data_IF_882716962735
#
_entry.id   IF_882716962735
#
_cell.length_a   1.000
_cell.length_b   1.000
_cell.length_c   1.000
_cell.angle_alpha   90.00
_cell.angle_beta   90.00
_cell.angle_gamma   90.00
#
_symmetry.space_group_name_H-M   'P 1'
#
loop_
_entity.id
_entity.type
_entity.pdbx_description
1 polymer ?
#
# COMPACT_ATOMS: atom_id res chain seq x y z
N UNK A 1 -31.82 -22.97 28.91
CA UNK A 1 -31.39 -21.88 28.31
C UNK A 1 -32.52 -21.01 28.68
N UNK A 2 -32.53 -20.02 29.49
CA UNK A 2 -34.09 -19.49 29.52
C UNK A 2 -34.24 -17.58 28.79
N UNK A 3 -35.20 -17.33 28.67
CA UNK A 3 -35.25 -16.13 28.14
C UNK A 3 -34.08 -14.75 28.52
N UNK A 4 -34.08 -14.65 29.89
CA UNK A 4 -33.63 -14.17 30.30
C UNK A 4 -31.81 -14.13 29.69
N UNK A 5 -31.51 -15.00 28.95
CA UNK A 5 -30.08 -15.57 28.31
C UNK A 5 -29.93 -14.44 27.07
N UNK A 6 -31.06 -14.81 26.04
CA UNK A 6 -31.22 -14.02 25.02
C UNK A 6 -31.38 -12.60 25.28
N UNK A 7 -32.34 -12.40 25.94
CA UNK A 7 -32.29 -10.28 26.58
C UNK A 7 -30.55 -10.20 27.14
N UNK A 8 -30.08 -10.76 27.71
CA UNK A 8 -28.39 -10.20 27.80
C UNK A 8 -27.95 -10.68 26.86
N UNK A 9 -27.96 -11.84 25.85
CA UNK A 9 -27.24 -11.71 24.53
C UNK A 9 -27.54 -10.50 23.88
N UNK A 10 -28.56 -10.39 23.82
CA UNK A 10 -28.73 -8.73 22.82
C UNK A 10 -28.46 -7.76 23.56
N UNK A 11 -28.15 -7.47 24.44
CA UNK A 11 -27.77 -6.37 25.11
C UNK A 11 -26.10 -6.23 25.06
N UNK A 12 -25.59 -6.65 25.35
CA UNK A 12 -24.03 -7.42 24.97
C UNK A 12 -23.71 -7.00 23.92
N UNK A 13 -24.22 -8.35 22.43
CA UNK A 13 -23.71 -7.94 21.48
C UNK A 13 -24.19 -6.53 20.36
N UNK A 14 -24.68 -5.42 21.35
CA UNK A 14 -25.49 -3.87 20.87
C UNK A 14 -23.70 -3.28 21.16
N UNK A 15 -23.23 -3.40 22.77
CA UNK A 15 -23.18 -2.98 23.46
C UNK A 15 -21.13 -3.37 23.64
N UNK A 16 -21.03 -4.60 23.45
CA UNK A 16 -19.34 -4.88 23.03
C UNK A 16 -18.78 -3.95 22.31
N UNK A 17 -19.04 -3.85 21.36
CA UNK A 17 -18.20 -3.08 20.40
C UNK A 17 -17.74 -1.92 20.78
N UNK A 18 -18.35 -1.18 21.37
CA UNK A 18 -18.16 0.32 22.26
C UNK A 18 -16.77 0.20 22.88
N UNK A 19 -16.24 -0.37 23.80
CA UNK A 19 -15.32 -0.28 24.40
C UNK A 19 -14.34 -0.26 23.31
N UNK A 20 -14.14 -1.28 22.61
CA UNK A 20 -13.04 -1.55 21.38
C UNK A 20 -12.73 -0.27 20.71
N UNK A 21 -13.86 0.46 20.34
CA UNK A 21 -13.97 1.37 19.05
C UNK A 21 -13.90 2.88 20.08
N UNK A 22 -14.25 2.79 21.26
CA UNK A 22 -13.66 3.96 22.14
C UNK A 22 -12.07 4.04 22.15
N UNK A 23 -11.92 3.31 22.93
CA UNK A 23 -10.53 2.85 23.30
C UNK A 23 -9.42 3.18 22.00
N UNK A 24 -10.45 2.38 20.75
CA UNK A 24 -9.14 2.79 19.45
C UNK A 24 -9.40 3.89 19.17
N UNK A 25 -10.71 5.10 18.86
CA UNK A 25 -10.98 5.97 18.72
C UNK A 25 -10.32 7.32 20.04
N UNK A 26 -9.66 7.14 21.31
CA UNK A 26 -9.16 7.75 22.05
C UNK A 26 -7.41 7.78 21.60
N UNK A 27 -6.63 6.62 21.59
CA UNK A 27 -5.22 6.58 20.95
C UNK A 27 -5.41 7.17 19.67
N UNK A 28 -6.52 7.37 18.47
CA UNK A 28 -6.85 8.22 17.17
C UNK A 28 -5.90 9.81 17.59
N UNK A 29 -7.14 10.38 18.89
CA UNK A 29 -7.10 11.39 18.69
C UNK A 29 -5.64 11.65 20.00
N UNK A 30 -5.32 10.85 20.71
CA UNK A 30 -3.89 11.06 21.03
C UNK A 30 -2.82 11.00 20.22
N UNK A 31 -2.67 10.34 19.07
CA UNK A 31 -1.58 10.42 18.03
C UNK A 31 -1.86 11.71 17.03
N UNK A 32 -3.30 11.85 16.69
CA UNK A 32 -3.45 13.40 16.18
C UNK A 32 -2.43 14.45 16.78
N UNK A 33 -2.42 14.09 18.16
CA UNK A 33 -2.21 15.48 18.53
C UNK A 33 -0.71 15.74 19.02
N UNK A 34 0.16 14.63 18.89
CA UNK A 34 1.33 14.23 18.40
C UNK A 34 1.91 14.86 17.52
N UNK A 35 0.91 14.37 16.55
CA UNK A 35 1.46 14.47 14.96
C UNK A 35 1.52 16.09 14.68
N UNK A 36 0.63 17.12 15.41
CA UNK A 36 0.64 18.39 15.31
C UNK A 36 1.36 19.35 15.94
N UNK A 37 2.20 18.64 16.64
CA UNK A 37 2.96 19.72 17.21
C UNK A 37 4.61 20.38 17.11
N UNK A 38 4.64 19.37 15.53
CA UNK A 38 5.45 20.30 15.27
C UNK A 38 6.19 21.23 13.87
N UNK A 39 6.87 21.46 13.30
CA UNK A 39 6.91 22.16 11.94
C UNK A 39 6.82 21.69 11.06
N UNK A 40 7.09 20.24 10.63
CA UNK A 40 7.34 19.26 9.98
C UNK A 40 6.34 18.13 9.93
N UNK A 41 5.13 18.82 10.35
CA UNK A 41 3.57 17.66 10.16
C UNK A 41 4.05 16.77 8.96
N UNK A 42 4.32 16.74 7.64
CA UNK A 42 4.19 16.03 6.99
C UNK A 42 5.70 14.60 7.05
N UNK A 43 6.11 15.43 7.67
CA UNK A 43 7.58 14.10 7.91
C UNK A 43 7.11 13.28 8.87
N UNK A 44 6.32 14.15 10.12
CA UNK A 44 5.16 13.11 10.94
C UNK A 44 4.74 11.98 10.55
N UNK A 45 3.60 12.95 9.71
CA UNK A 45 3.00 11.55 8.73
C UNK A 45 3.18 10.23 7.88
N UNK A 46 4.47 10.66 7.31
CA UNK A 46 4.90 9.74 6.67
C UNK A 46 5.85 8.60 7.42
N UNK A 47 6.67 9.01 8.58
CA UNK A 47 7.23 8.35 9.49
C UNK A 47 6.14 7.42 10.20
N UNK A 48 5.11 7.86 10.81
CA UNK A 48 3.88 7.50 11.75
C UNK A 48 3.65 6.53 10.94
N UNK A 49 3.22 6.73 9.65
CA UNK A 49 2.77 5.84 8.70
C UNK A 49 3.76 4.54 8.28
N UNK A 50 4.96 5.01 8.19
CA UNK A 50 6.03 3.67 8.22
C UNK A 50 6.01 2.89 9.61
N UNK A 51 6.13 3.28 10.36
CA UNK A 51 5.98 2.71 11.89
C UNK A 51 5.01 2.14 11.70
N UNK A 52 3.81 2.35 11.33
CA UNK A 52 2.70 1.75 12.08
C UNK A 52 2.85 0.37 10.81
N UNK A 53 3.19 0.40 9.59
CA UNK A 53 3.29 -0.77 8.25
C UNK A 53 4.09 -1.47 8.99
N UNK A 54 5.80 -0.93 9.37
CA UNK A 54 6.22 -2.20 10.12
C UNK A 54 5.73 -2.81 11.41
N UNK A 55 5.23 -2.02 12.35
CA UNK A 55 4.76 -2.43 13.59
C UNK A 55 3.78 -3.66 13.28
N UNK A 56 3.09 -3.37 12.04
CA UNK A 56 1.57 -4.42 11.34
C UNK A 56 2.27 -5.44 10.64
N UNK A 57 3.64 -5.49 9.86
CA UNK A 57 4.36 -6.45 9.74
C UNK A 57 4.71 -7.75 10.40
N UNK A 58 5.90 -6.91 11.36
CA UNK A 58 6.24 -7.74 12.42
C UNK A 58 4.97 -8.42 13.56
N UNK A 59 3.96 -7.94 13.92
CA UNK A 59 2.53 -8.37 14.15
C UNK A 59 2.28 -9.21 13.40
N UNK A 60 1.90 -9.33 12.35
CA UNK A 60 1.83 -10.29 11.41
C UNK A 60 2.29 -11.50 11.54
N UNK A 61 4.12 -11.34 11.53
CA UNK A 61 4.67 -12.25 11.42
C UNK A 61 4.63 -12.84 12.71
N UNK A 62 5.25 -12.32 13.98
CA UNK A 62 4.89 -12.78 15.21
C UNK A 62 3.32 -13.86 15.70
N UNK A 63 2.35 -13.44 14.50
CA UNK A 63 1.22 -14.41 14.49
C UNK A 63 1.14 -15.37 13.82
N UNK A 64 1.47 -15.07 12.98
CA UNK A 64 2.20 -16.19 11.91
C UNK A 64 3.14 -17.67 12.72
N UNK A 65 4.37 -16.94 13.14
CA UNK A 65 4.80 -18.08 13.64
C UNK A 65 4.40 -18.71 15.67
N UNK A 66 2.92 -17.87 15.81
CA UNK A 66 2.20 -18.37 16.61
C UNK A 66 1.15 -19.86 16.07
N UNK A 67 1.33 -19.46 15.32
CA UNK A 67 0.53 -20.45 13.93
C UNK A 67 0.84 -21.61 13.60
N UNK A 68 2.42 -21.24 13.25
CA UNK A 68 2.99 -22.01 12.62
C UNK A 68 4.05 -23.05 13.71
N UNK A 69 4.42 -22.24 15.04
CA UNK A 69 4.87 -23.05 15.97
C UNK A 69 4.56 -24.71 17.21
N UNK A 70 3.35 -24.96 16.64
CA UNK A 70 2.83 -25.77 17.26
C UNK A 70 1.72 -25.61 18.04
N UNK A 71 0.92 -25.17 18.08
CA UNK A 71 -0.48 -24.96 18.46
C UNK A 71 -0.86 -26.29 17.57
N UNK A 72 -0.45 -27.68 17.92
CA UNK A 72 -1.14 -28.71 17.43
C UNK A 72 -2.71 -28.54 17.63
N UNK A 73 -3.35 -28.66 15.85
CA UNK A 73 -4.78 -29.29 16.22
C UNK A 73 -5.40 -29.47 17.47
N UNK A 74 -4.90 -30.26 18.15
CA UNK A 74 -5.43 -30.78 19.56
C UNK A 74 -5.70 -29.96 20.49
N UNK A 75 -4.42 -28.87 21.06
CA UNK A 75 -4.48 -28.50 21.41
C UNK A 75 -5.13 -26.66 21.57
N UNK A 76 -5.43 -26.29 20.17
CA UNK A 76 -6.55 -25.43 19.66
C UNK A 76 -7.51 -26.63 20.16
N UNK A 77 -8.03 -27.41 19.85
CA UNK A 77 -9.41 -28.32 19.83
C UNK A 77 -9.66 -28.49 21.49
N UNK A 78 -8.34 -28.45 22.44
CA UNK A 78 -8.36 -28.67 24.09
C UNK A 78 -8.52 -26.84 24.52
N UNK A 79 -8.08 -26.29 24.25
CA UNK A 79 -8.29 -24.59 24.17
C UNK A 79 -9.39 -24.36 24.23
N UNK A 80 -10.78 -24.68 23.64
CA UNK A 80 -12.20 -24.51 22.59
C UNK A 80 -12.73 -25.88 23.95
N UNK A 81 -12.50 -27.28 23.59
CA UNK A 81 -13.10 -28.24 24.31
C UNK A 81 -12.93 -28.02 26.12
N UNK A 82 -12.10 -27.88 26.74
CA UNK A 82 -11.86 -27.42 28.20
C UNK A 82 -12.67 -26.32 28.68
N UNK A 83 -13.33 -25.82 28.22
CA UNK A 83 -13.78 -24.28 28.47
C UNK A 83 -13.09 -23.32 29.32
N UNK A 84 -12.01 -23.54 29.54
CA UNK A 84 -11.39 -22.79 30.32
C UNK A 84 -11.08 -21.28 30.02
N UNK A 85 -12.29 -20.52 29.24
CA UNK A 85 -11.92 -19.68 29.08
C UNK A 85 -11.02 -18.36 28.53
N UNK A 86 -10.02 -19.11 28.20
CA UNK A 86 -8.79 -18.94 28.34
C UNK A 86 -8.81 -17.30 26.97
N UNK A 87 -9.29 -17.79 25.83
CA UNK A 87 -9.43 -16.36 24.90
C UNK A 87 -10.70 -15.49 25.72
N UNK A 88 -11.06 -15.69 26.81
CA UNK A 88 -11.75 -14.86 27.76
C UNK A 88 -10.38 -14.01 28.92
N UNK A 89 -9.69 -14.58 29.23
CA UNK A 89 -8.26 -14.14 30.13
C UNK A 89 -7.30 -13.48 29.38
N UNK A 90 -7.46 -13.75 28.22
CA UNK A 90 -6.55 -12.69 27.13
C UNK A 90 -7.24 -11.60 26.53
N UNK A 91 -8.74 -11.71 25.86
CA UNK A 91 -9.27 -10.66 25.95
C UNK A 91 -9.66 -10.04 26.97
N UNK A 92 -9.85 -10.31 28.38
CA UNK A 92 -9.88 -9.39 29.35
C UNK A 92 -8.60 -8.50 30.07
N UNK A 93 -7.55 -9.06 29.61
CA UNK A 93 -6.41 -8.22 29.69
C UNK A 93 -5.94 -6.86 28.47
N UNK A 94 -6.92 -7.07 27.45
CA UNK A 94 -6.89 -6.11 26.66
C UNK A 94 -7.71 -5.18 26.35
N UNK A 95 -9.06 -5.76 27.17
CA UNK A 95 -10.88 -4.92 27.12
C UNK A 95 -10.99 -5.39 28.26
N UNK A 96 -11.08 -4.14 29.15
CA UNK A 96 -11.91 -4.07 30.49
C UNK A 96 -13.38 -4.02 29.86
N UNK A 97 -13.93 -5.60 30.99
CA UNK A 97 -15.10 -5.64 30.97
C UNK A 97 -15.63 -7.31 30.15
N UNK A 98 -14.82 -7.20 29.19
CA UNK A 98 -15.04 -8.81 28.92
C UNK A 98 -14.93 -9.98 29.59
N UNK A 99 -14.53 -9.89 30.74
CA UNK A 99 -14.90 -11.15 32.12
C UNK A 99 -16.03 -10.93 32.36
N UNK A 100 -16.89 -9.66 32.70
CA UNK A 100 -18.00 -9.16 32.87
C UNK A 100 -19.00 -9.68 32.13
N UNK A 101 -18.42 -9.45 30.73
CA UNK A 101 -19.89 -9.86 30.02
C UNK A 101 -19.99 -11.05 29.75
N UNK A 102 -18.69 -12.05 30.18
CA UNK A 102 -19.20 -13.43 30.07
C UNK A 102 -19.24 -14.01 30.81
N UNK A 103 -19.18 -13.74 32.26
CA UNK A 103 -20.20 -14.05 33.40
C UNK A 103 -21.54 -13.52 33.88
N UNK A 104 -21.93 -12.58 32.92
CA UNK A 104 -23.13 -12.51 32.49
C UNK A 104 -23.88 -13.07 31.77
N UNK A 105 -23.48 -14.00 30.94
CA UNK A 105 -24.42 -14.68 30.10
C UNK A 105 -24.00 -16.59 30.58
N UNK A 106 -22.56 -16.37 30.93
CA UNK A 106 -22.76 -17.90 31.99
C UNK A 106 -23.83 -17.75 32.99
N UNK A 107 -24.30 -16.94 33.96
CA UNK A 107 -24.47 -16.80 35.23
C UNK A 107 -26.23 -16.01 34.75
N UNK A 108 -26.74 -16.15 33.63
CA UNK A 108 -27.82 -15.61 33.17
C UNK A 108 -28.78 -15.66 34.42
N UNK A 109 -28.77 -17.01 34.63
CA UNK A 109 -30.06 -17.09 35.81
C UNK A 109 -30.28 -16.62 37.36
N UNK A 110 -28.58 -15.91 37.27
CA UNK A 110 -28.58 -16.00 38.67
C UNK A 110 -28.19 -14.56 39.34
N UNK A 111 -28.39 -14.11 40.41
CA UNK A 111 -28.34 -12.30 40.67
C UNK A 111 -26.77 -12.19 40.40
N UNK A 112 -25.50 -12.84 40.22
CA UNK A 112 -24.79 -13.22 39.84
C UNK A 112 -24.33 -12.38 38.08
N UNK A 113 -25.26 -13.41 37.53
CA UNK A 113 -25.86 -12.57 35.67
C UNK A 113 -25.82 -11.36 36.21
N UNK A 114 -27.02 -10.28 36.32
CA UNK A 114 -27.79 -9.47 36.52
C UNK A 114 -26.35 -7.95 37.23
N UNK A 115 -25.75 -8.53 38.30
CA UNK A 115 -24.60 -7.61 38.96
C UNK A 115 -23.91 -7.29 38.13
N UNK A 116 -23.16 -8.77 37.29
CA UNK A 116 -22.05 -8.27 35.75
C UNK A 116 -22.61 -7.76 34.72
N UNK A 117 -23.60 -7.96 34.26
CA UNK A 117 -24.68 -7.30 33.21
C UNK A 117 -24.14 -5.36 33.91
N UNK A 118 -24.49 -5.29 34.66
CA UNK A 118 -24.88 -3.83 35.28
C UNK A 118 -23.54 -3.48 35.26
N UNK A 119 -22.53 -4.37 36.05
CA UNK A 119 -21.27 -3.43 35.57
C UNK A 119 -20.45 -3.35 34.29
N UNK A 120 -20.56 -4.85 33.57
CA UNK A 120 -19.86 -4.34 32.07
C UNK A 120 -20.88 -2.64 31.60
N UNK A 121 -22.15 -2.99 31.85
CA UNK A 121 -22.16 -1.26 31.10
C UNK A 121 -21.60 0.05 31.95
N UNK A 122 -21.84 -0.31 33.27
CA UNK A 122 -20.94 0.88 33.95
C UNK A 122 -19.64 1.11 33.41
N UNK A 123 -18.87 -0.05 32.78
CA UNK A 123 -17.69 -0.01 32.23
C UNK A 123 -17.61 0.62 31.05
N UNK A 124 -18.40 0.28 30.04
CA UNK A 124 -19.01 0.64 28.85
C UNK A 124 -19.59 2.13 29.01
N UNK A 125 -20.13 2.73 29.58
CA UNK A 125 -20.50 4.19 30.16
C UNK A 125 -19.15 5.15 30.65
N UNK A 126 -18.44 4.34 31.03
CA UNK A 126 -17.24 5.32 31.57
C UNK A 126 -16.20 5.04 30.55
N UNK A 127 -16.36 4.29 29.80
CA UNK A 127 -15.26 4.32 28.65
C UNK A 127 -15.38 5.53 28.00
N UNK A 128 -17.15 5.23 27.04
CA UNK A 128 -17.59 6.31 26.85
C UNK A 128 -17.48 7.85 26.96
N UNK A 129 -17.59 7.68 27.93
CA UNK A 129 -17.38 9.38 29.19
C UNK A 129 -16.22 9.83 29.01
N UNK A 130 -15.08 8.77 29.31
CA UNK A 130 -13.62 9.36 28.99
C UNK A 130 -13.46 9.45 27.51
N UNK A 131 -13.79 9.40 26.47
CA UNK A 131 -13.76 9.42 25.35
C UNK A 131 -14.17 10.73 24.35
N UNK A 132 -15.74 10.71 25.30
CA UNK A 132 -16.03 12.06 24.80
C UNK A 132 -15.20 13.37 25.28
N UNK A 133 -15.21 12.98 27.11
CA UNK A 133 -13.58 14.12 27.01
C UNK A 133 -12.21 14.76 26.90
N UNK A 134 -11.79 13.31 26.28
CA UNK A 134 -10.91 12.85 25.60
C UNK A 134 -11.20 13.97 23.95
N UNK A 135 -12.42 13.93 23.37
CA UNK A 135 -12.69 14.54 22.43
C UNK A 135 -13.19 15.67 22.09
N UNK A 136 -13.80 16.26 23.46
CA UNK A 136 -14.12 17.73 23.59
C UNK A 136 -12.50 18.80 23.93
N UNK A 137 -11.62 18.18 24.46
CA UNK A 137 -10.54 19.03 25.24
C UNK A 137 -9.50 18.11 23.88
N UNK A 138 -9.36 17.81 22.89
CA UNK A 138 -8.06 17.30 22.70
C UNK A 138 -8.37 17.32 20.87
N UNK A 139 -9.79 17.20 20.24
CA UNK A 139 -10.03 16.78 18.62
C UNK A 139 -9.67 17.95 18.47
N UNK A 140 -10.61 19.05 18.19
CA UNK A 140 -10.44 20.34 18.16
C UNK A 140 -8.82 20.71 18.22
N UNK A 141 -8.06 20.58 18.65
CA UNK A 141 -6.71 21.40 18.84
C UNK A 141 -6.14 20.20 18.02
N UNK A 142 -6.59 18.86 18.23
CA UNK A 142 -5.41 18.42 16.76
C UNK A 142 -6.00 17.72 15.27
N UNK A 143 -7.10 18.50 15.52
CA UNK A 143 -8.07 18.69 13.61
C UNK A 143 -7.44 19.66 13.43
N UNK A 144 -7.66 21.19 13.84
CA UNK A 144 -7.18 22.64 13.26
C UNK A 144 -5.59 22.49 13.02
N UNK A 145 -4.69 21.56 13.07
CA UNK A 145 -3.84 21.27 12.96
C UNK A 145 -3.04 20.40 11.69
N UNK A 146 -4.10 19.99 11.62
CA UNK A 146 -4.19 19.06 9.91
C UNK A 146 -4.51 19.83 9.04
N UNK A 147 -5.12 20.79 8.60
CA UNK A 147 -5.49 21.74 7.17
C UNK A 147 -4.83 22.65 6.83
N UNK A 148 -3.61 23.08 7.81
CA UNK A 148 -2.82 23.96 7.63
C UNK A 148 -1.20 23.33 7.93
N UNK A 149 -0.40 23.05 6.62
CA UNK A 149 0.88 23.30 7.16
C UNK A 149 1.17 24.89 6.94
N UNK A 150 2.23 25.52 7.88
CA UNK A 150 2.62 26.77 7.94
C UNK A 150 3.35 26.53 7.16
N UNK A 151 3.32 27.18 5.94
CA UNK A 151 4.22 27.75 5.20
C UNK A 151 5.29 29.12 5.34
N UNK A 152 6.28 28.02 6.13
CA UNK A 152 7.48 28.99 6.13
C UNK A 152 7.62 30.07 5.19
N UNK A 153 7.66 31.56 4.92
CA UNK A 153 7.38 32.36 4.24
C UNK A 153 9.26 32.44 3.98
N UNK A 154 10.02 31.71 3.64
CA UNK A 154 11.48 32.11 3.24
C UNK A 154 11.10 33.00 2.28
N UNK A 155 12.13 34.31 2.31
CA UNK A 155 12.41 35.07 1.21
C UNK A 155 13.42 34.01 0.66
N UNK A 156 12.91 34.23 -0.64
CA UNK A 156 14.13 33.68 -1.55
C UNK A 156 15.19 34.44 -2.17
N UNK A 157 16.59 33.91 -1.64
CA UNK A 157 17.63 35.23 -1.88
C UNK A 157 17.99 35.32 -3.37
N UNK A 158 18.69 35.75 -4.27
CA UNK A 158 19.30 36.05 -5.28
C UNK A 158 20.21 34.57 -5.74
N UNK A 159 20.87 33.72 -4.69
CA UNK A 159 21.24 32.62 -5.28
C UNK A 159 20.55 31.76 -4.88
N UNK A 160 19.56 31.70 -4.28
CA UNK A 160 18.35 31.08 -4.80
C UNK A 160 17.30 30.82 -6.32
N UNK A 161 17.01 32.09 -6.53
CA UNK A 161 16.51 32.28 -7.82
C UNK A 161 17.26 31.88 -8.94
N UNK A 162 18.79 31.79 -8.84
CA UNK A 162 19.65 31.34 -9.79
C UNK A 162 19.80 30.27 -9.57
N UNK A 163 20.00 29.16 -9.02
CA UNK A 163 19.52 27.61 -8.71
C UNK A 163 18.17 27.10 -9.05
N UNK A 164 17.46 27.87 -9.07
CA UNK A 164 15.75 27.35 -10.23
C UNK A 164 15.89 27.71 -11.33
N UNK A 165 16.87 28.93 -11.70
CA UNK A 165 16.83 29.51 -13.47
C UNK A 165 17.53 28.81 -13.48
N UNK A 166 18.29 27.56 -13.39
CA UNK A 166 19.26 27.03 -14.18
C UNK A 166 18.37 26.35 -15.54
N UNK A 167 18.87 26.27 -16.37
CA UNK A 167 18.38 25.99 -17.86
C UNK A 167 18.32 24.10 -18.06
N UNK A 168 17.41 23.98 -17.38
CA UNK A 168 17.19 22.28 -17.76
C UNK A 168 15.96 21.55 -18.41
N UNK A 169 16.29 20.93 -18.99
CA UNK A 169 15.40 20.36 -20.69
C UNK A 169 13.95 20.06 -19.45
N UNK A 170 12.67 21.00 -20.28
CA UNK A 170 11.38 21.04 -19.76
C UNK A 170 10.76 19.44 -19.27
N UNK A 171 11.49 18.00 -20.17
CA UNK A 171 11.08 17.21 -19.49
C UNK A 171 11.66 16.53 -18.06
N UNK A 172 13.04 17.17 -17.61
CA UNK A 172 13.13 16.70 -17.00
C UNK A 172 13.06 17.58 -15.82
N UNK A 173 12.78 18.83 -15.27
CA UNK A 173 12.14 19.59 -14.93
C UNK A 173 10.75 19.20 -14.29
N UNK A 174 9.80 19.25 -15.49
CA UNK A 174 8.14 18.15 -15.28
C UNK A 174 8.70 16.66 -14.31
N UNK A 175 9.61 15.77 -14.43
CA UNK A 175 9.49 14.50 -14.01
C UNK A 175 9.96 14.69 -12.47
N UNK A 176 11.16 16.08 -12.20
CA UNK A 176 11.85 16.22 -11.08
C UNK A 176 10.37 16.63 -10.25
N UNK A 177 9.16 17.66 -10.71
CA UNK A 177 8.21 17.92 -10.25
C UNK A 177 7.48 16.75 -9.43
N UNK A 178 7.01 15.95 -10.37
CA UNK A 178 6.39 15.06 -9.84
C UNK A 178 7.09 14.34 -9.05
N UNK A 179 7.88 13.95 -9.17
CA UNK A 179 9.02 12.89 -8.00
C UNK A 179 8.83 13.65 -6.95
N UNK A 180 9.24 15.83 -6.94
CA UNK A 180 8.99 15.70 -5.28
C UNK A 180 7.21 16.08 -4.92
N UNK A 181 6.41 16.30 -5.62
CA UNK A 181 5.32 16.18 -5.43
C UNK A 181 4.79 14.47 -4.42
N UNK A 182 5.40 13.65 -5.20
CA UNK A 182 4.96 12.26 -4.45
C UNK A 182 5.89 11.81 -3.37
N UNK A 183 7.08 12.60 -2.96
CA UNK A 183 7.80 12.34 -2.37
C UNK A 183 7.85 13.57 -1.16
N UNK A 184 6.62 14.40 -1.08
CA UNK A 184 7.01 15.66 -0.41
C UNK A 184 5.06 15.07 0.28
N UNK A 185 4.39 14.74 -0.09
CA UNK A 185 2.92 14.46 -0.17
C UNK A 185 3.05 13.21 0.77
N UNK A 186 2.69 13.34 2.13
CA UNK A 186 1.90 11.70 2.53
C UNK A 186 1.20 10.48 2.72
N UNK A 187 0.46 11.29 1.87
CA UNK A 187 -0.64 10.60 1.20
C UNK A 187 -0.12 9.50 0.00
N UNK A 188 0.63 10.37 -0.84
CA UNK A 188 0.99 9.75 -2.12
C UNK A 188 2.68 8.94 -1.75
N UNK A 189 3.33 9.58 -0.84
CA UNK A 189 4.51 8.60 -0.83
C UNK A 189 4.15 7.10 -0.01
N UNK A 190 2.84 7.17 0.77
CA UNK A 190 2.51 6.26 0.93
C UNK A 190 1.49 4.70 0.33
N UNK A 191 1.37 5.72 -0.98
CA UNK A 191 0.28 4.01 -1.38
C UNK A 191 1.19 4.49 -2.59
N UNK A 192 2.21 5.18 -3.17
CA UNK A 192 2.99 5.27 -4.47
C UNK A 192 4.36 5.00 -4.47
N UNK A 193 5.12 5.41 -3.41
CA UNK A 193 6.49 5.48 -3.16
C UNK A 193 6.92 4.22 -2.39
N UNK A 194 6.30 3.88 -1.06
CA UNK A 194 6.30 2.82 -0.49
C UNK A 194 5.82 1.77 -1.21
N UNK A 195 4.62 1.62 -2.36
CA UNK A 195 4.24 0.26 -2.63
C UNK A 195 5.32 -0.63 -3.34
N UNK A 196 6.54 0.40 -4.32
CA UNK A 196 7.57 -0.28 -4.95
C UNK A 196 8.33 -0.72 -3.61
N UNK A 197 8.76 -0.71 -2.35
CA UNK A 197 9.58 -1.47 -1.85
C UNK A 197 8.74 -2.57 -1.24
N UNK A 198 7.46 -2.54 -0.66
CA UNK A 198 6.83 -3.53 -0.15
C UNK A 198 6.72 -4.62 -0.51
N UNK A 199 7.30 -5.13 -1.83
CA UNK A 199 6.97 -6.34 -2.76
C UNK A 199 8.51 -6.68 -2.09
N UNK A 200 9.22 -6.37 -2.29
CA UNK A 200 11.05 -6.75 -1.56
C UNK A 200 10.24 -7.15 -0.21
N UNK A 201 9.72 -6.78 0.57
CA UNK A 201 9.21 -7.02 1.90
C UNK A 201 8.49 -7.91 2.29
N UNK A 202 7.51 -7.93 1.64
CA UNK A 202 6.80 -9.56 1.64
C UNK A 202 7.57 -11.02 1.06
N UNK A 203 8.40 -10.50 0.03
CA UNK A 203 9.20 -11.69 -0.29
C UNK A 203 10.15 -12.44 0.84
N UNK A 204 10.88 -11.30 1.68
CA UNK A 204 11.58 -11.49 2.70
C UNK A 204 10.68 -12.41 3.85
N UNK A 205 9.09 -12.01 3.91
CA UNK A 205 8.70 -12.88 5.27
C UNK A 205 8.97 -14.26 5.60
N UNK A 206 8.42 -14.77 4.28
CA UNK A 206 8.58 -16.30 4.57
C UNK A 206 9.76 -17.08 4.60
N UNK A 207 10.69 -16.12 4.43
CA UNK A 207 11.99 -16.82 4.89
C UNK A 207 12.64 -16.34 6.31
N UNK A 208 11.67 -15.54 7.02
CA UNK A 208 12.24 -15.35 8.42
C UNK A 208 11.23 -16.09 9.23
N UNK A 209 9.93 -16.57 8.72
CA UNK A 209 8.71 -16.86 9.49
C UNK A 209 9.15 -18.62 9.34
N UNK A 210 9.69 -19.26 8.00
CA UNK A 210 9.29 -20.73 7.86
C UNK A 210 10.90 -21.00 7.18
N UNK A 211 11.60 -21.59 7.84
CA UNK A 211 13.00 -22.30 7.85
C UNK A 211 13.04 -22.94 6.64
N UNK A 212 12.10 -24.02 6.41
CA UNK A 212 11.78 -24.37 5.27
C UNK A 212 11.90 -24.21 3.86
N UNK A 213 10.97 -23.13 4.32
CA UNK A 213 11.03 -22.33 2.96
C UNK A 213 12.27 -21.88 2.40
N UNK A 214 13.29 -21.47 3.59
CA UNK A 214 14.43 -21.10 3.01
C UNK A 214 15.56 -22.14 2.48
N UNK A 215 15.29 -23.01 3.42
CA UNK A 215 15.99 -24.73 2.76
C UNK A 215 15.63 -24.69 1.72
N UNK A 216 14.37 -24.97 0.81
CA UNK A 216 14.05 -25.34 0.06
C UNK A 216 14.47 -24.23 -1.33
N UNK A 217 14.31 -22.97 -1.21
CA UNK A 217 14.63 -21.68 -1.77
C UNK A 217 16.00 -21.92 -2.19
N UNK A 218 17.29 -22.21 -1.17
CA UNK A 218 18.63 -22.65 -1.08
C UNK A 218 18.64 -23.48 -2.65
N UNK A 219 17.80 -24.79 -2.51
CA UNK A 219 18.04 -26.08 -3.11
C UNK A 219 17.87 -25.42 -4.92
N UNK A 220 16.85 -24.47 -4.71
CA UNK A 220 16.83 -24.00 -6.41
C UNK A 220 17.67 -23.06 -6.88
N UNK A 221 18.89 -22.58 -6.30
CA UNK A 221 19.21 -21.76 -6.58
C UNK A 221 20.88 -22.02 -7.31
N UNK A 222 20.82 -23.38 -7.40
CA UNK A 222 21.88 -24.32 -8.91
C UNK A 222 21.34 -24.62 -9.99
N UNK A 223 19.62 -24.46 -9.69
CA UNK A 223 18.88 -24.43 -11.00
C UNK A 223 18.79 -23.58 -11.56
N UNK A 224 18.83 -22.05 -11.07
CA UNK A 224 18.52 -20.87 -11.45
C UNK A 224 19.71 -20.04 -12.29
N UNK A 225 20.91 -21.06 -11.93
CA UNK A 225 21.87 -20.81 -12.22
C UNK A 225 22.41 -21.16 -13.20
N UNK A 226 21.87 -22.24 -13.97
CA UNK A 226 21.70 -23.07 -15.46
C UNK A 226 21.16 -22.22 -16.54
N UNK A 227 21.94 -21.96 -17.03
CA UNK A 227 21.68 -21.38 -18.91
C UNK A 227 20.32 -21.70 -19.05
N UNK A 228 19.81 -22.73 -19.00
CA UNK A 228 18.75 -23.37 -19.46
C UNK A 228 17.28 -22.76 -18.84
N UNK A 229 17.16 -22.29 -17.96
CA UNK A 229 16.19 -21.47 -16.83
C UNK A 229 16.14 -19.76 -17.16
N UNK A 230 17.20 -19.30 -17.86
CA UNK A 230 17.14 -17.74 -18.72
C UNK A 230 16.21 -17.38 -19.36
N UNK A 231 15.33 -17.96 -20.27
CA UNK A 231 14.14 -17.95 -20.52
C UNK A 231 12.97 -17.80 -19.78
N UNK A 232 13.21 -18.30 -18.85
CA UNK A 232 11.98 -18.60 -18.07
C UNK A 232 12.16 -17.64 -17.03
N UNK A 233 13.12 -16.96 -16.83
CA UNK A 233 13.37 -15.92 -15.81
C UNK A 233 13.54 -14.64 -16.49
N UNK A 234 14.01 -14.58 -17.88
CA UNK A 234 13.40 -12.85 -18.85
C UNK A 234 11.90 -13.00 -18.91
N UNK A 235 11.03 -14.00 -18.48
CA UNK A 235 9.59 -14.11 -18.79
C UNK A 235 9.30 -13.59 -17.18
N UNK A 236 9.81 -14.05 -16.11
CA UNK A 236 9.45 -13.66 -15.18
C UNK A 236 9.41 -12.37 -14.19
N UNK A 237 10.67 -11.76 -15.06
CA UNK A 237 11.22 -10.62 -15.06
C UNK A 237 10.60 -9.67 -15.42
N UNK A 238 9.90 -9.51 -17.00
CA UNK A 238 9.24 -8.76 -17.90
C UNK A 238 7.62 -8.55 -16.88
N UNK A 239 7.05 -9.90 -16.15
CA UNK A 239 5.71 -9.96 -15.39
C UNK A 239 6.24 -9.15 -13.88
N UNK A 240 7.46 -9.46 -13.64
CA UNK A 240 7.53 -8.66 -12.90
C UNK A 240 7.73 -6.75 -12.34
N UNK A 241 8.35 -6.27 -13.47
CA UNK A 241 8.19 -5.05 -14.58
C UNK A 241 6.97 -4.67 -14.18
N UNK A 242 5.98 -5.47 -15.16
CA UNK A 242 4.64 -5.06 -15.30
C UNK A 242 3.68 -4.96 -13.83
N UNK A 243 3.92 -6.08 -12.98
CA UNK A 243 3.09 -6.03 -11.78
C UNK A 243 3.32 -5.11 -10.71
N UNK A 244 4.97 -4.89 -10.81
CA UNK A 244 5.29 -4.15 -9.51
C UNK A 244 5.20 -2.26 -10.06
N UNK A 245 4.99 -2.40 -11.38
CA UNK A 245 4.87 -0.78 -11.46
C UNK A 245 3.04 -0.54 -11.65
N UNK A 246 2.27 -1.17 -12.44
CA UNK A 246 1.14 -1.59 -12.20
C UNK A 246 0.41 -1.08 -10.60
N UNK A 247 1.17 -1.40 -9.57
CA UNK A 247 0.91 -1.99 -8.26
C UNK A 247 1.25 -0.03 -7.51
N UNK A 248 1.81 0.03 -8.23
CA UNK A 248 2.60 2.18 -7.59
C UNK A 248 1.68 3.08 -7.86
N UNK A 249 0.59 3.03 -8.15
CA UNK A 249 -0.58 3.70 -8.81
C UNK A 249 -0.35 5.26 -9.04
N UNK A 250 1.52 5.36 -9.32
CA UNK A 250 1.99 6.65 -9.83
C UNK A 250 1.07 7.36 -11.09
N UNK A 251 1.36 5.99 -12.23
CA UNK A 251 1.13 6.77 -13.55
C UNK A 251 -0.64 7.01 -13.84
N UNK A 252 -1.40 5.79 -13.13
CA UNK A 252 -3.04 5.62 -12.90
C UNK A 252 -3.67 6.74 -11.89
N UNK A 253 -3.12 7.49 -11.36
CA UNK A 253 -3.56 8.49 -10.54
C UNK A 253 -2.97 10.07 -10.89
N UNK A 254 -1.94 9.84 -11.86
CA UNK A 254 -1.04 11.30 -12.34
C UNK A 254 -1.35 12.90 -12.50
N UNK A 255 -2.93 12.64 -13.86
CA UNK A 255 -3.76 13.16 -14.16
C UNK A 255 -4.89 13.69 -12.73
N UNK A 256 -5.21 12.27 -11.87
CA UNK A 256 -6.48 12.79 -11.01
C UNK A 256 -5.62 13.32 -9.71
N UNK A 257 -4.34 12.85 -9.37
CA UNK A 257 -3.70 13.53 -8.67
C UNK A 257 -3.17 15.27 -8.62
N UNK A 258 -4.01 15.93 -9.72
CA UNK A 258 -3.34 17.61 -10.08
C UNK A 258 -5.22 18.17 -9.76
N UNK A 259 -6.14 17.35 -9.70
CA UNK A 259 -7.50 17.49 -9.21
C UNK A 259 -8.05 18.94 -9.81
N UNK A 260 -8.19 19.92 -9.01
CA UNK A 260 -8.63 21.79 -9.33
C UNK A 260 -7.19 22.40 -9.87
N UNK A 261 -6.32 22.08 -9.62
CA UNK A 261 -4.85 22.52 -10.43
C UNK A 261 -4.88 22.39 -11.34
N UNK A 262 -5.28 21.19 -12.25
CA UNK A 262 -5.14 20.70 -13.48
C UNK A 262 -5.22 22.10 -14.42
N UNK A 263 -5.94 23.24 -14.35
CA UNK A 263 -5.84 24.51 -15.13
C UNK A 263 -4.35 25.04 -14.97
N UNK A 264 -3.42 24.60 -14.30
CA UNK A 264 -2.23 25.15 -13.90
C UNK A 264 -1.16 24.41 -15.42
N UNK A 265 -1.78 23.27 -15.55
CA UNK A 265 -0.64 22.23 -15.85
C UNK A 265 -1.85 22.87 -17.78
N UNK A 266 -2.98 23.28 -17.86
CA UNK A 266 -3.33 23.74 -19.41
C UNK A 266 -2.21 25.20 -19.79
N UNK A 267 -2.41 26.24 -18.78
CA UNK A 267 -1.33 27.26 -19.03
C UNK A 267 0.43 27.22 -19.17
N UNK A 268 0.51 26.09 -18.40
CA UNK A 268 2.45 26.05 -18.74
C UNK A 268 2.37 26.05 -20.52
N UNK A 269 3.67 27.07 -20.50
CA UNK A 269 3.91 26.89 -22.25
C UNK A 269 5.05 25.61 -22.67
N UNK A 270 4.59 24.63 -22.36
CA UNK A 270 5.02 23.12 -22.54
C UNK A 270 3.63 21.88 -23.46
N UNK A 271 4.55 21.46 -24.01
CA UNK A 271 3.76 20.50 -25.29
C UNK A 271 2.62 19.36 -24.17
N UNK A 272 1.36 19.25 -24.47
CA UNK A 272 0.85 18.28 -23.31
C UNK A 272 1.52 16.96 -23.79
N UNK A 273 2.28 16.47 -24.71
CA UNK A 273 2.82 15.00 -25.15
C UNK A 273 4.37 15.30 -24.10
N UNK A 274 4.63 16.47 -23.44
CA UNK A 274 5.96 16.31 -22.80
C UNK A 274 5.23 16.24 -21.61
N UNK A 275 4.25 16.88 -21.25
CA UNK A 275 3.79 16.52 -20.05
C UNK A 275 3.35 15.12 -19.67
N UNK A 276 2.29 14.61 -20.62
CA UNK A 276 2.14 13.21 -20.54
C UNK A 276 3.37 12.62 -19.91
N UNK A 277 4.35 12.55 -20.81
CA UNK A 277 5.34 11.37 -21.29
C UNK A 277 6.72 11.75 -19.77
N UNK A 278 6.64 12.93 -19.30
CA UNK A 278 7.04 13.67 -18.26
C UNK A 278 6.90 12.45 -17.06
N UNK A 279 5.13 12.50 -16.94
CA UNK A 279 4.29 11.50 -16.01
C UNK A 279 4.82 9.81 -16.12
N UNK A 280 4.60 9.33 -17.51
CA UNK A 280 4.69 8.29 -17.69
C UNK A 280 5.96 7.93 -17.30
N UNK A 281 7.02 8.53 -17.84
CA UNK A 281 8.91 8.87 -16.90
C UNK A 281 9.02 8.55 -15.34
N UNK A 282 8.09 9.33 -14.57
CA UNK A 282 7.77 9.70 -13.40
C UNK A 282 7.53 7.78 -12.64
N UNK A 283 6.40 7.62 -13.32
CA UNK A 283 5.82 6.39 -12.74
C UNK A 283 6.94 4.79 -13.36
N UNK A 284 7.45 5.37 -14.38
CA UNK A 284 8.68 3.75 -14.79
C UNK A 284 10.38 4.05 -14.25
N UNK A 285 10.66 5.42 -13.55
CA UNK A 285 11.87 5.56 -12.84
C UNK A 285 11.35 4.94 -11.65
N UNK A 286 10.29 4.95 -10.89
CA UNK A 286 9.44 4.41 -9.61
C UNK A 286 9.79 2.69 -9.68
N UNK A 287 8.56 2.47 -10.88
CA UNK A 287 9.00 0.84 -11.03
C UNK A 287 10.49 0.32 -10.97
N UNK A 288 11.25 1.12 -12.23
CA UNK A 288 12.71 0.35 -12.07
C UNK A 288 13.39 0.65 -10.36
N UNK A 289 13.14 1.51 -9.57
CA UNK A 289 13.83 1.42 -8.01
C UNK A 289 13.03 0.46 -7.81
N UNK A 290 11.77 0.02 -8.08
CA UNK A 290 10.92 -1.28 -7.19
C UNK A 290 11.67 -2.40 -7.64
N UNK A 291 11.86 -2.64 -8.69
CA UNK A 291 12.57 -4.08 -9.72
C UNK A 291 14.36 -3.60 -8.64
N UNK A 292 14.94 -2.93 -8.64
CA UNK A 292 16.12 -2.74 -8.26
C UNK A 292 16.22 -2.86 -6.77
N UNK A 293 14.86 -2.41 -5.46
CA UNK A 293 14.53 -2.93 -4.58
C UNK A 293 14.87 -4.52 -4.91
N UNK A 294 13.76 -5.19 -5.20
CA UNK A 294 13.53 -6.65 -5.29
C UNK A 294 14.99 -7.19 -5.61
N UNK A 295 15.76 -6.66 -6.36
CA UNK A 295 16.89 -7.34 -6.76
C UNK A 295 18.01 -7.27 -5.84
N UNK A 296 18.21 -6.41 -4.98
CA UNK A 296 18.97 -5.88 -3.74
C UNK A 296 18.21 -7.40 -2.70
N UNK A 297 17.70 -7.35 -2.67
CA UNK A 297 16.97 -8.72 -1.69
C UNK A 297 17.37 -9.78 -2.15
N UNK A 298 17.01 -10.12 -3.48
CA UNK A 298 17.24 -11.73 -4.28
C UNK A 298 19.07 -11.66 -3.89
N UNK A 299 19.99 -10.48 -4.37
CA UNK A 299 21.17 -10.51 -4.15
C UNK A 299 21.60 -10.92 -2.79
N UNK A 300 21.18 -10.63 -1.80
CA UNK A 300 21.22 -10.80 -0.56
C UNK A 300 21.22 -12.42 -0.14
N UNK A 301 19.59 -12.53 -0.27
CA UNK A 301 19.70 -14.22 -0.39
C UNK A 301 20.53 -15.21 -1.08
N UNK A 302 20.52 -14.82 -2.17
CA UNK A 302 20.41 -15.94 -2.96
C UNK A 302 22.67 -16.25 -4.00
N UNK A 303 23.05 -14.62 -3.55
CA UNK A 303 24.40 -14.54 -4.05
C UNK A 303 24.34 -14.75 -5.70
N UNK A 304 23.36 -14.38 -6.44
CA UNK A 304 23.14 -14.58 -7.98
C UNK A 304 24.63 -13.91 -8.70
N UNK A 305 24.79 -14.62 -9.84
CA UNK A 305 26.30 -13.97 -10.58
C UNK A 305 25.49 -12.38 -11.16
N UNK A 306 26.60 -11.82 -11.09
CA UNK A 306 25.90 -9.84 -12.12
C UNK A 306 25.51 -10.12 -13.05
N UNK A 307 25.66 -11.03 -13.99
CA UNK A 307 25.34 -10.82 -15.01
C UNK A 307 23.04 -11.16 -15.33
N UNK A 308 23.09 -12.08 -14.56
CA UNK A 308 21.30 -12.48 -14.47
C UNK A 308 21.05 -11.19 -13.43
N UNK A 309 21.83 -10.69 -12.58
CA UNK A 309 20.94 -9.42 -12.20
C UNK A 309 20.87 -8.16 -13.40
N UNK A 310 21.59 -7.95 -14.39
CA UNK A 310 21.34 -7.25 -15.49
C UNK A 310 20.62 -7.87 -16.59
N UNK A 311 20.31 -9.14 -16.98
CA UNK A 311 19.31 -9.70 -17.67
C UNK A 311 17.60 -9.08 -16.80
N UNK A 312 17.77 -9.92 -15.71
CA UNK A 312 16.14 -9.21 -14.83
C UNK A 312 15.87 -8.07 -14.94
N UNK A 313 17.28 -6.55 -14.73
CA UNK A 313 17.15 -5.50 -14.69
C UNK A 313 16.52 -5.01 -16.19
N UNK A 314 17.11 -5.71 -17.40
CA UNK A 314 17.11 -4.94 -18.45
C UNK A 314 15.69 -5.88 -18.79
N UNK A 315 15.29 -7.00 -18.70
CA UNK A 315 13.79 -7.88 -19.75
C UNK A 315 13.11 -7.00 -18.94
N UNK A 316 13.13 -6.52 -17.57
CA UNK A 316 12.01 -5.78 -16.72
C UNK A 316 12.01 -4.57 -17.37
N UNK A 317 12.09 -3.80 -18.30
CA UNK A 317 11.97 -2.59 -18.85
C UNK A 317 11.05 -2.75 -19.32
N UNK A 318 10.78 -3.14 -20.61
CA UNK A 318 9.33 -3.32 -21.42
C UNK A 318 8.18 -3.56 -20.14
N UNK A 319 8.18 -4.42 -19.83
CA UNK A 319 7.10 -4.49 -19.06
C UNK A 319 6.72 -3.04 -17.70
N UNK A 320 7.88 -2.54 -17.23
CA UNK A 320 7.44 -1.08 -16.88
C UNK A 320 7.16 0.13 -17.47
N UNK A 321 7.27 -0.12 -18.91
CA UNK A 321 6.90 1.37 -19.86
C UNK A 321 5.36 0.70 -19.88
N UNK A 322 5.07 -0.54 -20.55
CA UNK A 322 3.69 -1.24 -20.35
C UNK A 322 2.63 -0.49 -19.35
N UNK A 323 3.35 -0.97 -17.94
CA UNK A 323 2.53 -0.57 -17.38
C UNK A 323 2.16 0.71 -17.10
N UNK A 324 3.66 1.89 -17.15
CA UNK A 324 3.59 3.28 -16.86
C UNK A 324 2.82 4.11 -17.66
N UNK A 325 2.71 3.49 -19.52
CA UNK A 325 2.11 4.09 -20.37
C UNK A 325 0.56 3.57 -19.78
N UNK A 326 0.38 2.39 -20.05
CA UNK A 326 -1.04 2.24 -19.88
C UNK A 326 -2.16 2.68 -18.86
N UNK A 327 -1.22 3.24 -17.30
CA UNK A 327 -1.59 3.54 -16.43
C UNK A 327 -2.31 5.34 -16.88
N UNK A 328 -0.98 5.98 -17.58
CA UNK A 328 -1.72 7.05 -18.19
C UNK A 328 -2.43 7.60 -18.77
N UNK A 329 -2.62 6.36 -20.02
CA UNK A 329 -4.34 6.24 -20.71
C UNK A 329 -5.03 5.97 -19.85
N UNK A 330 -5.33 5.57 -19.28
CA UNK A 330 -6.31 4.82 -18.30
C UNK A 330 -6.85 6.25 -17.62
N UNK A 331 -5.85 6.84 -16.75
CA UNK A 331 -5.89 8.09 -15.80
C UNK A 331 -6.62 9.34 -16.85
N UNK A 332 -5.70 9.27 -17.68
CA UNK A 332 -6.08 10.26 -19.17
C UNK A 332 -7.66 10.28 -19.44
N UNK A 333 -8.17 9.01 -19.79
CA UNK A 333 -9.59 8.66 -20.15
C UNK A 333 -10.67 9.00 -19.31
N UNK A 334 -10.61 8.63 -17.94
CA UNK A 334 -11.08 8.80 -16.56
C UNK A 334 -10.71 9.58 -15.28
N UNK A 335 -10.20 10.70 -15.57
CA UNK A 335 -9.73 11.47 -14.36
C UNK A 335 -10.81 11.88 -13.75
N UNK A 336 -9.97 11.65 -11.93
CA UNK A 336 -11.31 11.87 -11.18
C UNK A 336 -10.30 13.04 -10.29
N UNK A 337 -10.86 14.23 -10.82
CA UNK A 337 -10.89 15.59 -10.71
C UNK A 337 -11.34 16.37 -9.23
N UNK A 338 -12.60 15.63 -9.23
CA UNK A 338 -13.10 16.34 -7.70
C UNK A 338 -13.40 15.40 -6.95
N UNK A 339 -12.29 15.97 -5.84
CA UNK A 339 -11.76 15.63 -4.47
C UNK A 339 -11.11 16.51 -3.34
N UNK A 340 -11.78 16.26 -2.32
CA UNK A 340 -11.68 17.31 -1.37
C UNK A 340 -10.90 17.00 -0.36
N UNK A 341 -10.10 15.90 -1.05
CA UNK A 341 -8.85 14.87 0.17
C UNK A 341 -7.91 14.38 -0.90
N UNK A 342 -6.71 14.25 -0.91
CA UNK A 342 -5.52 13.62 -1.63
C UNK A 342 -5.91 12.06 -1.52
N UNK A 343 -6.23 11.70 -0.51
CA UNK A 343 -7.02 10.12 0.04
C UNK A 343 -7.75 9.96 -1.01
N UNK A 344 -8.89 10.37 -1.45
CA UNK A 344 -9.76 10.39 -2.82
C UNK A 344 -9.25 10.38 -3.83
N UNK A 345 -8.04 10.95 -4.55
CA UNK A 345 -7.49 10.91 -5.49
C UNK A 345 -6.66 9.62 -5.93
N UNK A 346 -5.86 9.23 -4.98
CA UNK A 346 -5.35 7.50 -5.13
C UNK A 346 -6.19 6.45 -4.49
N UNK A 347 -6.70 6.78 -3.31
CA UNK A 347 -6.99 5.43 -2.46
C UNK A 347 -8.48 5.09 -3.25
N UNK A 348 -9.53 6.46 -3.25
CA UNK A 348 -10.51 5.69 -3.73
C UNK A 348 -11.11 6.34 -5.48
N UNK A 349 -10.03 6.04 -6.16
CA UNK A 349 -9.60 6.43 -7.39
C UNK A 349 -9.49 5.03 -8.12
N UNK A 350 -11.24 4.29 -8.94
CA UNK A 350 -11.19 3.49 -9.47
C UNK A 350 -10.03 2.50 -10.61
N UNK A 351 -9.21 3.85 -11.45
CA UNK A 351 -7.60 3.92 -12.11
C UNK A 351 -6.90 2.97 -12.04
N UNK A 352 -6.67 3.37 -10.32
CA UNK A 352 -5.91 2.40 -9.65
C UNK A 352 -5.85 0.82 -10.15
N UNK A 353 -7.32 0.08 -9.08
CA UNK A 353 -7.73 -0.89 -9.69
C UNK A 353 -7.61 -1.47 -10.57
N UNK A 354 -8.26 -0.88 -12.00
CA UNK A 354 -7.81 -1.18 -13.47
C UNK A 354 -6.55 -1.58 -13.54
N UNK A 355 -5.70 -0.24 -13.42
CA UNK A 355 -4.48 -0.68 -13.55
C UNK A 355 -3.92 -2.27 -13.30
N UNK A 356 -3.94 -2.05 -11.55
CA UNK A 356 -3.56 -3.42 -11.01
C UNK A 356 -4.17 -4.74 -11.77
N UNK A 357 -5.60 -4.69 -12.14
CA UNK A 357 -6.19 -5.63 -12.49
C UNK A 357 -5.25 -6.31 -14.05
N UNK A 358 -5.15 -5.55 -14.75
CA UNK A 358 -4.74 -5.56 -15.88
C UNK A 358 -2.73 -5.97 -15.87
N UNK A 359 -2.39 -5.25 -15.10
CA UNK A 359 -1.51 -5.71 -14.58
C UNK A 359 -1.11 -7.21 -14.44
N UNK A 360 -1.71 -7.71 -13.15
CA UNK A 360 -1.91 -9.23 -13.17
C UNK A 360 -2.67 -9.94 -14.02
N UNK A 361 -3.65 -9.86 -14.76
CA UNK A 361 -4.24 -10.16 -16.03
C UNK A 361 -3.04 -10.42 -16.81
N UNK A 362 -2.21 -9.33 -17.37
CA UNK A 362 -1.05 -9.88 -18.49
C UNK A 362 0.08 -10.85 -17.74
N UNK A 363 0.51 -10.47 -16.63
CA UNK A 363 1.55 -11.38 -15.82
C UNK A 363 1.21 -12.76 -15.98
N UNK A 364 0.08 -12.84 -15.45
CA UNK A 364 -0.80 -14.60 -15.56
C UNK A 364 -1.01 -14.60 -16.81
N UNK A 365 -1.60 -14.16 -17.80
CA UNK A 365 -1.71 -14.69 -18.97
C UNK A 365 0.04 -14.99 -19.72
N UNK A 366 0.66 -13.83 -19.41
CA UNK A 366 2.48 -14.87 -19.40
C UNK A 366 2.80 -15.76 -18.93
N UNK A 367 2.66 -16.26 -17.65
CA UNK A 367 2.71 -17.06 -16.74
C UNK A 367 2.23 -18.70 -17.58
N UNK A 368 0.92 -18.68 -17.71
CA UNK A 368 0.29 -19.28 -18.47
C UNK A 368 0.79 -20.11 -19.93
N UNK A 369 1.09 -19.17 -21.00
CA UNK A 369 1.58 -19.04 -22.08
C UNK A 369 3.68 -19.72 -22.00
N UNK A 370 3.95 -18.96 -20.81
CA UNK A 370 5.20 -20.28 -20.33
C UNK A 370 4.86 -21.42 -19.96
N UNK A 371 3.70 -21.76 -19.77
CA UNK A 371 4.31 -23.40 -19.25
C UNK A 371 3.30 -24.12 -20.00
N UNK A 372 2.29 -23.13 -20.79
CA UNK A 372 1.46 -24.12 -22.12
C UNK A 372 1.89 -24.27 -23.52
N UNK A 373 2.91 -23.41 -23.94
CA UNK A 373 3.36 -23.54 -25.05
C UNK A 373 4.85 -24.34 -25.49
N UNK A 374 4.76 -25.36 -26.38
CA UNK A 374 5.58 -26.57 -26.24
C UNK A 374 7.15 -25.72 -26.67
N UNK A 375 7.05 -24.30 -27.02
CA UNK A 375 8.48 -23.79 -27.51
C UNK A 375 9.29 -23.81 -26.63
N UNK A 376 10.38 -23.51 -27.11
CA UNK A 376 11.74 -23.55 -26.46
C UNK A 376 11.75 -21.99 -25.43
N UNK A 377 11.89 -21.98 -24.48
CA UNK A 377 11.44 -21.30 -23.62
C UNK A 377 12.30 -19.57 -23.55
N UNK A 378 13.71 -19.80 -24.15
CA UNK A 378 14.63 -18.98 -24.27
C UNK A 378 13.89 -18.11 -25.73
N UNK A 379 13.76 -18.95 -26.89
CA UNK A 379 12.69 -18.50 -27.93
C UNK A 379 11.64 -17.54 -27.66
N UNK A 380 10.99 -17.76 -26.84
CA UNK A 380 9.43 -17.41 -26.46
C UNK A 380 10.18 -16.38 -25.48
N UNK A 381 10.94 -16.62 -25.16
CA UNK A 381 11.41 -14.92 -23.77
C UNK A 381 11.77 -13.66 -24.65
N UNK A 382 12.39 -13.89 -25.70
CA UNK A 382 12.85 -12.98 -26.95
C UNK A 382 11.60 -12.47 -27.60
N UNK A 383 10.47 -13.10 -28.17
CA UNK A 383 9.66 -12.92 -28.64
C UNK A 383 8.33 -12.27 -27.84
N UNK A 384 8.22 -12.51 -26.71
CA UNK A 384 7.93 -11.71 -25.29
C UNK A 384 8.05 -10.26 -25.36
N UNK A 385 9.47 -10.14 -25.50
CA UNK A 385 10.46 -8.64 -24.96
C UNK A 385 10.31 -8.21 -26.28
N UNK A 386 10.06 -8.91 -27.50
CA UNK A 386 9.77 -8.00 -29.17
C UNK A 386 8.67 -7.42 -29.43
N UNK A 387 7.30 -8.06 -28.39
CA UNK A 387 6.12 -8.11 -28.53
C UNK A 387 5.74 -6.82 -27.89
N UNK A 388 6.46 -6.82 -26.23
CA UNK A 388 6.02 -5.98 -25.30
C UNK A 388 6.71 -4.40 -25.55
N UNK A 389 7.96 -4.40 -26.98
CA UNK A 389 8.56 -3.19 -26.85
C UNK A 389 7.64 -2.51 -28.40
N UNK A 390 6.96 -3.51 -28.76
CA UNK A 390 6.15 -3.19 -30.17
C UNK A 390 5.11 -2.43 -29.63
N UNK A 391 4.16 -3.10 -28.47
CA UNK A 391 3.07 -3.04 -27.60
C UNK A 391 3.67 -1.70 -27.36
N UNK A 392 4.60 -0.95 -26.68
CA UNK A 392 4.63 0.16 -25.85
C UNK A 392 5.98 1.32 -26.87
N UNK A 393 6.02 1.37 -27.84
CA UNK A 393 5.87 2.04 -29.38
C UNK A 393 4.57 2.56 -29.16
N UNK A 394 3.47 1.30 -29.60
CA UNK A 394 1.78 1.68 -30.01
C UNK A 394 1.76 2.39 -29.03
N UNK A 395 1.55 2.23 -27.76
CA UNK A 395 1.32 3.02 -26.67
C UNK A 395 1.72 4.43 -26.85
N UNK A 396 3.12 4.38 -26.82
CA UNK A 396 3.23 6.02 -27.02
C UNK A 396 2.80 6.89 -28.42
N UNK A 397 2.77 6.22 -29.01
CA UNK A 397 2.13 7.03 -30.16
C UNK A 397 0.70 7.52 -29.53
N UNK A 398 -0.29 6.28 -29.31
CA UNK A 398 -1.11 6.71 -28.51
C UNK A 398 -1.45 7.95 -27.61
N UNK A 399 -0.52 7.80 -26.58
CA UNK A 399 -0.18 8.78 -25.86
C UNK A 399 0.09 10.06 -26.62
N UNK A 400 0.87 10.35 -27.14
CA UNK A 400 1.15 11.48 -28.27
C UNK A 400 -0.10 11.96 -28.69
N UNK A 401 -0.86 11.46 -29.64
CA UNK A 401 -1.87 11.36 -30.22
C UNK A 401 -3.30 11.56 -29.60
N UNK A 402 -3.87 10.44 -28.90
CA UNK A 402 -5.20 10.43 -28.61
C UNK A 402 -5.24 10.93 -27.24
N UNK A 403 -3.95 10.84 -26.48
CA UNK A 403 -3.70 11.14 -25.05
C UNK A 403 -3.67 12.39 -25.25
N UNK A 404 -2.55 13.38 -25.97
CA UNK A 404 -2.76 14.56 -25.96
C UNK A 404 -4.76 15.10 -26.32
N UNK A 405 -5.30 14.66 -27.08
CA UNK A 405 -6.50 15.48 -27.37
C UNK A 405 -7.20 15.08 -26.03
N UNK A 406 -7.62 13.85 -25.31
CA UNK A 406 -8.36 13.69 -24.48
C UNK A 406 -7.65 14.79 -23.18
N UNK A 407 -6.30 14.94 -23.15
CA UNK A 407 -5.75 16.11 -21.84
C UNK A 407 -6.98 17.43 -22.51
N UNK A 408 -6.78 17.64 -23.63
CA UNK A 408 -6.90 19.22 -24.20
C UNK A 408 -8.53 18.90 -23.63
N UNK A 409 -9.35 18.31 -24.22
CA UNK A 409 -10.68 18.15 -23.85
C UNK A 409 -11.37 18.06 -22.22
N UNK A 410 -10.62 17.82 -21.16
CA UNK A 410 -10.84 17.87 -20.13
C UNK A 410 -11.36 18.95 -19.12
N UNK A 411 -12.23 19.15 -19.05
CA UNK A 411 -12.97 20.35 -18.28
C UNK A 411 -12.24 20.45 -16.97
N UNK A 412 -11.97 21.70 -16.39
CA UNK A 412 -11.55 21.90 -15.17
C UNK A 412 -12.12 23.07 -14.33
#
# INVERSE_FOLDING_TARGET
MGAIYYVYSVILFLTIPIIPLSMASILNILIMRFTNMGNHKDLLKIIGGILAMVLAIVFNMKMQKLGTSGMNQQQILNMLSEGNNSLVGISSKVFPGVSEAVKAIVFSGSFVGLKNIILFLIITLCTLFIFLIAGEKLYFKGVIGISEAPSARRKLNNKDLQKVSRKSSPIKSLVGKELKILFRTPIYFMNCIIMNFLWPVFLLIPFFTEPEVFKNFKRLVPVINDTKWIGIIIIISLAAGIFITSSNLITSTAISREGSNLFVSKYIAVGYDVQLIAKVLSGAIMGMVGILAMLLVILFLMKLPLYMILIVFVSSIPGILFSAMLGIIIDVAFPKLNWDNEVKAVKQNFNGFIAIMVGIGVSVLMAIAAINLNFDKFVMSIIAILLFLIIDCILYKIIVTKGVSLFRNIEV
#
